data_IF_800685422761
#
_entry.id   IF_800685422761
#
_cell.length_a   1.000
_cell.length_b   1.000
_cell.length_c   1.000
_cell.angle_alpha   90.00
_cell.angle_beta   90.00
_cell.angle_gamma   90.00
#
_symmetry.space_group_name_H-M   'P 1'
#
loop_
_entity.id
_entity.type
_entity.pdbx_description
1 polymer ?
#
# COMPACT_ATOMS: atom_id res chain seq x y z
N UNK A 1 -6.53 -72.34 -20.93
CA UNK A 1 -6.32 -70.67 -21.28
C UNK A 1 -6.83 -69.61 -20.68
N UNK A 2 -5.82 -68.93 -19.99
CA UNK A 2 -6.31 -67.81 -19.05
C UNK A 2 -5.88 -66.48 -19.97
N UNK A 3 -7.32 -65.98 -20.59
CA UNK A 3 -7.21 -64.49 -21.17
C UNK A 3 -6.65 -63.47 -20.09
N UNK A 4 -4.94 -62.38 -20.29
CA UNK A 4 -4.85 -61.88 -19.80
C UNK A 4 -5.16 -60.59 -20.00
N UNK A 5 -6.34 -59.67 -19.35
CA UNK A 5 -6.85 -58.47 -19.96
C UNK A 5 -5.26 -57.20 -19.21
N UNK A 6 -4.72 -56.83 -20.10
CA UNK A 6 -4.17 -55.55 -19.49
C UNK A 6 -5.03 -54.70 -19.62
N UNK A 7 -5.35 -53.70 -18.81
CA UNK A 7 -5.62 -52.65 -18.32
C UNK A 7 -4.60 -51.34 -18.55
N UNK A 8 -5.07 -50.53 -19.76
CA UNK A 8 -3.76 -49.72 -19.81
C UNK A 8 -4.32 -48.42 -19.10
N UNK A 9 -4.36 -48.18 -17.86
CA UNK A 9 -4.43 -46.74 -16.95
C UNK A 9 -3.71 -45.59 -17.95
N UNK A 10 -4.30 -44.98 -18.87
CA UNK A 10 -3.67 -43.57 -19.37
C UNK A 10 -3.72 -43.02 -18.29
N UNK A 11 -2.75 -42.30 -17.72
CA UNK A 11 -2.52 -41.02 -16.73
C UNK A 11 -2.60 -39.72 -17.54
N UNK A 12 -3.82 -39.51 -17.51
CA UNK A 12 -3.70 -38.27 -18.22
C UNK A 12 -3.32 -36.54 -17.15
N UNK A 13 -1.65 -36.30 -16.99
CA UNK A 13 -1.26 -35.59 -17.00
C UNK A 13 -1.98 -34.06 -17.46
N UNK A 14 -3.06 -33.66 -16.29
CA UNK A 14 -3.71 -32.55 -16.31
C UNK A 14 -2.45 -31.40 -16.25
N UNK A 15 -1.41 -31.11 -17.62
CA UNK A 15 -0.48 -29.86 -17.23
C UNK A 15 -1.48 -28.70 -17.20
N UNK A 16 -1.82 -28.20 -15.85
CA UNK A 16 -2.15 -26.69 -15.39
C UNK A 16 -1.06 -25.87 -16.45
N UNK A 17 -1.38 -25.43 -17.57
CA UNK A 17 -0.72 -24.24 -18.29
C UNK A 17 -0.85 -23.13 -17.54
N UNK A 18 0.19 -23.23 -16.87
CA UNK A 18 0.73 -21.41 -16.63
C UNK A 18 0.66 -20.68 -18.10
N UNK A 19 -0.86 -19.83 -17.88
CA UNK A 19 -0.72 -19.08 -18.69
C UNK A 19 0.53 -17.80 -18.32
N UNK A 20 1.05 -17.32 -19.24
CA UNK A 20 2.60 -16.55 -19.52
C UNK A 20 2.26 -15.55 -18.59
N UNK A 21 2.36 -14.99 -17.54
CA UNK A 21 2.39 -13.66 -17.26
C UNK A 21 2.21 -12.45 -18.09
N UNK A 22 0.94 -11.48 -18.07
CA UNK A 22 0.34 -10.15 -19.27
C UNK A 22 1.96 -9.99 -19.29
N UNK A 23 1.80 -9.12 -20.62
CA UNK A 23 2.59 -8.17 -20.72
C UNK A 23 2.37 -6.95 -20.12
N UNK A 24 2.98 -5.65 -19.77
CA UNK A 24 2.23 -4.56 -19.74
C UNK A 24 3.26 -3.29 -19.92
N UNK A 25 3.09 -2.42 -20.87
CA UNK A 25 3.40 -1.17 -20.95
C UNK A 25 3.45 -0.26 -19.81
N UNK A 26 4.27 0.34 -19.23
CA UNK A 26 4.39 1.31 -18.48
C UNK A 26 3.91 2.68 -19.14
N UNK A 27 2.99 3.81 -19.12
CA UNK A 27 2.68 5.12 -19.55
C UNK A 27 3.95 5.65 -17.99
N UNK A 28 3.43 5.47 -16.75
CA UNK A 28 4.89 6.33 -15.78
C UNK A 28 4.66 5.36 -14.49
N UNK A 29 5.97 5.31 -14.61
CA UNK A 29 6.66 3.95 -13.66
C UNK A 29 7.07 5.11 -12.63
N UNK A 30 6.57 5.64 -10.94
CA UNK A 30 7.19 6.70 -10.02
C UNK A 30 7.94 5.70 -9.28
N UNK A 31 9.35 6.61 -9.09
CA UNK A 31 10.66 6.24 -7.98
C UNK A 31 10.23 5.48 -6.88
N UNK A 32 10.76 4.23 -6.35
CA UNK A 32 9.89 3.99 -5.43
C UNK A 32 11.31 2.98 -4.63
N UNK A 33 10.91 3.23 -3.34
CA UNK A 33 12.07 2.15 -2.30
C UNK A 33 11.90 0.41 -3.02
N UNK A 34 13.05 -0.36 -2.72
CA UNK A 34 12.81 -1.51 -2.30
C UNK A 34 12.02 -2.50 -2.18
N UNK A 35 10.91 -3.22 -2.67
CA UNK A 35 9.73 -4.38 -2.37
C UNK A 35 10.11 -5.08 -1.75
N UNK A 36 8.96 -4.62 -0.12
CA UNK A 36 9.43 -5.56 0.96
C UNK A 36 9.08 -6.36 1.10
N UNK A 37 8.79 -7.01 2.29
CA UNK A 37 8.25 -8.69 2.62
C UNK A 37 7.37 -8.71 3.66
N UNK A 38 5.93 -8.66 4.13
CA UNK A 38 5.23 -8.56 5.16
C UNK A 38 5.27 -9.93 6.04
N UNK A 39 5.61 -10.73 4.82
CA UNK A 39 5.77 -12.18 5.27
C UNK A 39 3.97 -12.77 5.58
N UNK A 40 3.56 -13.49 6.43
CA UNK A 40 2.38 -13.71 7.30
C UNK A 40 1.73 -13.24 7.82
N UNK A 41 2.38 -11.71 8.27
CA UNK A 41 1.36 -10.70 8.80
C UNK A 41 0.29 -9.92 8.12
N UNK A 42 -0.34 -9.97 8.97
CA UNK A 42 -1.76 -8.64 8.48
C UNK A 42 -1.21 -7.12 8.67
N UNK A 43 -0.19 -6.64 8.24
CA UNK A 43 0.31 -5.41 8.25
C UNK A 43 0.41 -4.79 7.02
N UNK A 44 -0.28 -5.24 5.55
CA UNK A 44 -0.29 -4.63 4.19
C UNK A 44 -0.86 -3.50 4.29
N UNK A 45 -1.04 -2.97 5.65
CA UNK A 45 -1.73 -1.35 5.53
C UNK A 45 -0.54 -0.84 5.86
N UNK A 46 0.17 -1.38 6.77
CA UNK A 46 1.95 -0.03 7.30
C UNK A 46 2.60 -0.14 5.89
N UNK A 47 3.00 -1.72 5.22
CA UNK A 47 3.53 -1.67 4.07
C UNK A 47 3.22 -0.76 3.05
N UNK A 48 1.66 -0.80 2.52
CA UNK A 48 1.24 0.30 1.51
C UNK A 48 1.65 1.54 2.19
N UNK A 49 1.20 2.04 2.75
CA UNK A 49 0.83 3.99 3.33
C UNK A 49 2.23 4.00 3.86
N UNK A 50 3.29 3.34 4.14
CA UNK A 50 4.58 3.40 4.08
C UNK A 50 5.68 3.94 2.60
N UNK A 51 5.46 3.11 1.50
CA UNK A 51 5.39 3.19 0.55
C UNK A 51 5.08 4.13 -0.16
N UNK A 52 3.38 4.58 0.26
CA UNK A 52 3.29 5.91 -0.12
C UNK A 52 4.20 7.33 0.05
N UNK A 53 4.17 7.17 1.28
CA UNK A 53 5.22 8.28 1.75
C UNK A 53 6.71 8.19 1.39
N UNK A 54 7.29 6.88 1.09
CA UNK A 54 8.68 6.86 1.01
C UNK A 54 8.62 7.19 -0.97
N UNK A 55 7.42 7.11 -1.51
CA UNK A 55 7.82 7.75 -2.92
C UNK A 55 7.26 8.96 -3.42
N UNK A 56 6.43 9.63 -1.79
CA UNK A 56 6.32 11.32 -1.96
C UNK A 56 7.87 12.10 -1.85
N UNK A 57 8.51 11.58 -0.75
CA UNK A 57 9.76 12.07 -0.36
C UNK A 57 10.73 11.38 -1.85
N UNK A 58 10.44 10.88 -2.74
CA UNK A 58 11.39 10.15 -3.89
C UNK A 58 11.61 11.06 -4.97
N UNK A 59 10.14 11.52 -4.79
CA UNK A 59 9.82 12.68 -6.00
C UNK A 59 10.33 13.95 -5.57
N UNK A 60 11.04 14.43 -4.68
CA UNK A 60 11.94 15.36 -4.01
C UNK A 60 13.28 15.31 -4.24
N UNK A 61 13.66 13.84 -4.43
CA UNK A 61 14.93 13.27 -4.57
C UNK A 61 15.46 13.54 -2.90
N UNK A 62 14.67 12.82 -2.11
CA UNK A 62 14.87 12.47 -0.69
C UNK A 62 14.71 10.76 -0.78
N UNK A 63 16.31 10.36 -0.14
CA UNK A 63 16.32 9.37 0.24
C UNK A 63 15.45 8.59 1.38
N UNK A 64 14.10 8.49 1.95
CA UNK A 64 13.60 8.15 2.90
C UNK A 64 13.01 6.55 2.73
N UNK A 65 13.89 5.75 3.36
CA UNK A 65 13.16 4.56 3.32
C UNK A 65 12.55 4.12 4.64
N UNK A 66 11.56 3.45 5.03
CA UNK A 66 10.58 3.75 6.41
C UNK A 66 10.56 2.06 7.17
N UNK A 67 10.78 2.58 8.22
CA UNK A 67 10.78 0.85 9.12
C UNK A 67 9.37 0.76 9.58
N UNK A 68 8.49 -0.82 8.66
CA UNK A 68 7.47 -1.14 9.26
C UNK A 68 7.81 -2.22 10.51
N UNK A 69 9.28 -2.73 11.21
CA UNK A 69 9.13 -3.34 12.18
C UNK A 69 9.03 -2.39 13.58
N UNK A 70 9.28 -0.92 13.56
CA UNK A 70 8.87 0.05 13.76
C UNK A 70 7.71 0.19 14.57
N UNK A 71 6.81 0.21 13.40
CA UNK A 71 4.83 -0.19 13.51
C UNK A 71 4.85 -1.10 13.79
N UNK A 72 5.09 -2.32 13.81
CA UNK A 72 4.76 -3.47 14.39
C UNK A 72 4.88 -3.41 16.20
N UNK A 73 6.04 -3.05 16.61
CA UNK A 73 6.76 -2.30 17.35
C UNK A 73 5.46 -1.85 18.41
N UNK A 74 5.05 -0.63 17.80
CA UNK A 74 4.51 0.20 18.31
C UNK A 74 2.91 -0.41 18.39
N UNK A 75 2.23 -1.41 17.65
CA UNK A 75 1.02 -2.01 17.57
C UNK A 75 1.26 -2.98 18.80
N UNK A 76 2.36 -3.28 19.41
CA UNK A 76 1.92 -4.37 20.80
C UNK A 76 2.24 -3.61 21.66
N UNK A 77 2.67 -2.34 21.85
CA UNK A 77 2.39 -1.44 23.00
C UNK A 77 0.72 -0.51 23.02
N UNK A 78 0.23 -0.28 21.96
CA UNK A 78 -0.99 0.54 21.50
C UNK A 78 -2.50 -0.18 21.87
N UNK A 79 -2.72 0.00 22.97
CA UNK A 79 -4.00 -0.64 24.03
C UNK A 79 -5.19 -0.60 22.96
N UNK A 80 -5.27 0.00 22.16
CA UNK A 80 -7.16 -0.15 21.16
C UNK A 80 -6.17 -0.73 19.69
N UNK A 81 -5.54 -1.11 19.70
CA UNK A 81 -4.75 -2.14 18.53
C UNK A 81 -5.21 -3.81 18.41
N UNK A 82 -6.29 -4.08 17.77
CA UNK A 82 -6.91 -5.00 17.46
C UNK A 82 -5.63 -6.20 17.56
N UNK A 83 -6.11 -7.85 17.63
CA UNK A 83 -4.89 -8.49 18.14
C UNK A 83 -5.04 -9.08 16.92
N UNK A 84 -5.39 -8.84 15.65
CA UNK A 84 -5.22 -8.98 14.33
C UNK A 84 -4.18 -8.19 14.00
N UNK A 85 -3.63 -7.38 14.95
CA UNK A 85 -2.69 -5.60 14.13
C UNK A 85 -3.22 -5.48 12.65
N UNK A 86 -4.63 -5.91 12.44
CA UNK A 86 -5.29 -5.29 11.12
C UNK A 86 -5.29 -3.64 11.40
N UNK A 87 -5.45 -2.55 10.08
CA UNK A 87 -5.54 -1.10 9.84
C UNK A 87 -5.86 -0.86 8.75
N UNK A 88 -5.61 0.56 8.38
CA UNK A 88 -5.62 1.66 7.77
C UNK A 88 -4.64 2.51 7.25
N UNK A 89 -4.55 2.74 6.31
CA UNK A 89 -3.95 3.73 6.02
C UNK A 89 -3.45 4.97 6.80
N UNK A 90 -5.19 5.56 6.50
CA UNK A 90 -5.17 6.48 7.71
C UNK A 90 -5.02 6.32 9.35
N UNK A 91 -5.09 5.27 9.94
CA UNK A 91 -4.75 4.80 11.47
C UNK A 91 -3.02 4.67 11.34
N UNK A 92 -2.58 4.73 10.13
CA UNK A 92 -0.89 4.46 10.55
C UNK A 92 -0.42 5.98 10.56
N UNK A 93 -1.03 6.53 9.30
CA UNK A 93 -0.41 8.44 9.68
C UNK A 93 -0.76 8.99 11.47
N UNK A 94 -2.01 8.26 12.10
CA UNK A 94 -2.14 8.68 13.04
C UNK A 94 -1.41 8.27 14.21
N UNK A 95 -0.64 7.24 13.50
CA UNK A 95 0.18 6.01 15.04
C UNK A 95 1.85 6.81 14.75
N UNK A 96 2.27 7.50 13.33
CA UNK A 96 3.20 7.78 13.54
C UNK A 96 3.40 9.50 13.33
N UNK A 97 2.24 9.92 13.85
CA UNK A 97 2.31 11.13 14.47
C UNK A 97 1.72 11.19 16.28
N UNK A 98 1.82 10.12 16.46
CA UNK A 98 1.75 9.91 17.91
C UNK A 98 2.79 9.13 18.36
N UNK A 99 3.74 8.46 17.77
CA UNK A 99 4.43 7.50 18.20
C UNK A 99 5.82 8.03 17.78
N UNK A 100 5.92 8.31 16.56
CA UNK A 100 7.10 8.39 16.01
C UNK A 100 7.50 7.54 14.49
N UNK A 101 8.49 7.47 13.95
CA UNK A 101 8.72 6.68 13.07
C UNK A 101 10.51 6.26 12.84
N UNK A 102 10.99 5.66 12.57
CA UNK A 102 12.19 5.48 11.81
C UNK A 102 12.83 4.59 10.62
N UNK A 103 13.91 4.93 10.21
CA UNK A 103 14.71 4.95 8.72
C UNK A 103 14.62 2.82 8.55
N UNK A 104 14.51 2.45 7.75
CA UNK A 104 14.20 1.05 7.62
C UNK A 104 15.58 0.50 8.21
N UNK A 105 16.54 1.00 7.96
CA UNK A 105 17.86 0.62 8.45
C UNK A 105 18.14 1.04 9.66
N UNK A 106 17.94 1.46 10.55
CA UNK A 106 17.81 2.00 11.69
C UNK A 106 16.81 0.27 12.39
N UNK A 107 15.74 0.22 12.15
CA UNK A 107 15.12 -1.18 12.43
C UNK A 107 14.40 -1.88 10.98
N UNK A 108 15.28 -2.82 11.24
CA UNK A 108 14.95 -3.75 9.98
C UNK A 108 13.97 -5.45 10.07
N UNK A 109 14.01 -5.19 11.45
CA UNK A 109 13.31 -6.13 12.10
C UNK A 109 12.64 -6.25 13.50
N UNK A 110 11.90 -7.08 14.37
CA UNK A 110 10.99 -6.32 15.56
C UNK A 110 12.05 -7.26 16.65
N UNK A 111 13.04 -8.29 16.18
CA UNK A 111 13.89 -8.30 17.19
C UNK A 111 15.29 -7.35 17.38
N UNK A 112 15.10 -6.25 17.04
CA UNK A 112 16.13 -5.19 16.83
C UNK A 112 14.85 -4.68 18.31
N UNK A 113 15.51 -3.96 19.45
CA UNK A 113 15.45 -2.40 20.19
C UNK A 113 14.74 -1.76 19.06
N UNK A 114 13.98 -1.20 19.53
CA UNK A 114 13.45 0.62 19.03
C UNK A 114 14.65 1.37 19.25
N UNK A 115 14.80 2.22 18.31
CA UNK A 115 15.89 2.67 18.33
C UNK A 115 15.24 4.69 19.06
N UNK A 116 15.94 4.89 19.65
CA UNK A 116 16.16 6.35 20.84
C UNK A 116 15.87 7.72 19.75
N UNK A 117 16.90 7.34 18.83
CA UNK A 117 17.08 8.07 17.61
C UNK A 117 17.06 7.59 16.67
N UNK A 118 16.27 8.16 15.68
CA UNK A 118 16.78 8.00 13.69
C UNK A 118 18.27 9.27 13.35
N UNK A 119 18.20 8.61 12.09
CA UNK A 119 19.54 9.30 11.52
C UNK A 119 18.86 10.06 9.94
N UNK A 120 19.29 10.67 9.23
CA UNK A 120 18.70 11.26 8.21
C UNK A 120 19.77 12.33 8.21
N UNK A 121 20.33 12.63 7.21
CA UNK A 121 21.32 14.28 6.65
C UNK A 121 22.31 14.22 7.77
N UNK A 122 23.03 13.14 8.24
CA UNK A 122 23.53 13.88 8.95
C UNK A 122 23.84 14.04 10.24
N UNK A 123 22.01 14.48 10.82
CA UNK A 123 22.07 14.73 11.87
C UNK A 123 20.71 13.46 12.41
N UNK A 124 21.04 13.77 13.74
CA UNK A 124 20.07 13.02 15.05
C UNK A 124 18.24 13.49 15.22
N UNK A 125 17.69 12.43 15.16
CA UNK A 125 16.10 13.22 15.35
C UNK A 125 15.82 11.85 16.30
N UNK A 126 15.28 12.27 17.34
CA UNK A 126 13.76 11.82 17.84
C UNK A 126 12.86 10.49 17.08
N UNK A 127 12.22 9.50 16.98
CA UNK A 127 11.49 9.18 16.03
C UNK A 127 10.25 10.20 15.77
N UNK A 128 9.88 11.12 16.82
CA UNK A 128 8.76 12.01 16.55
C UNK A 128 8.94 13.09 16.07
N UNK A 129 10.55 13.75 15.94
CA UNK A 129 11.13 14.35 15.38
C UNK A 129 10.99 14.22 13.46
N UNK A 130 11.66 13.03 13.24
CA UNK A 130 11.92 12.62 11.99
C UNK A 130 10.68 12.19 11.46
N UNK A 131 9.25 11.86 12.12
CA UNK A 131 8.07 11.65 11.75
C UNK A 131 7.47 12.88 11.09
N UNK A 132 7.84 13.99 12.13
CA UNK A 132 7.38 15.47 11.53
C UNK A 132 8.17 16.18 9.95
N UNK A 133 9.01 15.63 9.86
CA UNK A 133 9.59 15.42 8.46
C UNK A 133 9.25 14.67 7.45
N UNK A 134 8.97 13.53 7.75
CA UNK A 134 8.66 12.50 6.29
C UNK A 134 6.96 12.32 6.26
N UNK A 135 5.78 12.76 7.54
CA UNK A 135 4.81 12.67 7.36
C UNK A 135 3.96 14.16 8.30
N UNK A 136 4.39 14.88 7.98
CA UNK A 136 3.62 16.51 8.65
C UNK A 136 1.88 15.70 8.93
N UNK A 137 1.65 16.37 10.34
CA UNK A 137 0.54 16.39 10.70
C UNK A 137 -0.86 17.28 9.19
N UNK A 138 -1.94 17.16 9.70
CA UNK A 138 -2.70 17.70 8.33
C UNK A 138 -1.97 17.30 6.88
N UNK A 139 -0.85 16.33 6.46
CA UNK A 139 -0.28 16.37 4.87
C UNK A 139 -0.80 15.77 4.40
N UNK A 140 -2.02 14.85 4.41
CA UNK A 140 -2.44 13.95 3.76
C UNK A 140 -4.14 14.41 3.91
N UNK A 141 -4.62 13.72 2.75
CA UNK A 141 -6.33 13.87 2.51
C UNK A 141 -6.47 11.97 2.34
N UNK A 142 -7.38 11.55 3.35
CA UNK A 142 -8.30 10.45 2.97
C UNK A 142 -9.13 10.29 2.84
N UNK A 143 -9.45 9.73 1.60
CA UNK A 143 -10.86 9.46 0.61
C UNK A 143 -10.99 8.44 0.87
N UNK A 144 -12.60 7.96 0.51
CA UNK A 144 -13.56 7.28 0.30
C UNK A 144 -14.81 7.71 -0.64
N UNK A 145 -14.89 6.43 -1.14
CA UNK A 145 -16.59 6.25 -1.98
C UNK A 145 -17.97 5.83 -1.28
N UNK A 146 -18.24 6.00 -1.22
CA UNK A 146 -19.48 5.13 0.00
C UNK A 146 -20.95 6.54 -0.67
N UNK A 147 -21.60 5.52 -1.49
CA UNK A 147 -23.18 5.88 -2.03
C UNK A 147 -23.99 6.44 -0.95
N UNK A 148 -23.56 5.78 0.17
CA UNK A 148 -24.63 5.76 1.09
C UNK A 148 -24.63 7.13 1.82
N UNK A 149 -23.29 8.19 1.71
CA UNK A 149 -23.35 9.03 2.39
C UNK A 149 -23.41 10.28 1.25
N UNK A 150 -23.58 11.88 2.45
CA UNK A 150 -23.44 12.72 1.19
C UNK A 150 -21.91 13.14 0.44
N UNK A 151 -21.97 13.38 -0.24
CA UNK A 151 -20.33 13.52 -1.02
C UNK A 151 -19.86 14.84 -0.80
N UNK A 152 -18.64 14.85 -0.92
CA UNK A 152 -17.90 16.34 0.08
C UNK A 152 -18.14 16.63 1.30
N UNK A 153 -18.57 15.52 1.59
CA UNK A 153 -18.08 15.67 3.43
C UNK A 153 -16.95 14.47 3.74
N UNK A 154 -17.48 14.62 5.17
CA UNK A 154 -16.54 13.78 5.95
C UNK A 154 -17.21 12.67 6.57
N UNK A 155 -17.07 11.41 6.30
CA UNK A 155 -17.67 10.45 6.96
C UNK A 155 -16.92 9.07 7.74
N UNK A 156 -17.05 8.33 8.29
CA UNK A 156 -16.49 8.02 9.42
C UNK A 156 -16.69 6.01 8.97
N UNK A 157 -16.01 5.48 8.02
CA UNK A 157 -15.72 4.15 7.51
C UNK A 157 -15.98 3.37 8.72
N UNK A 158 -17.36 2.99 8.60
CA UNK A 158 -17.45 1.33 10.00
C UNK A 158 -17.04 0.05 9.17
N UNK A 159 -15.43 0.57 9.24
CA UNK A 159 -14.81 -0.85 9.29
C UNK A 159 -14.21 -1.44 10.67
N UNK A 160 -14.12 -2.29 10.37
CA UNK A 160 -13.41 -3.41 11.90
C UNK A 160 -11.61 -2.47 11.85
N UNK A 161 -10.92 -2.36 10.26
CA UNK A 161 -9.70 -1.72 10.43
C UNK A 161 -9.62 -0.55 10.88
N UNK A 162 -10.83 0.40 10.41
CA UNK A 162 -10.64 1.99 11.24
C UNK A 162 -11.02 1.85 12.79
N UNK A 163 -10.19 1.11 13.29
CA UNK A 163 -10.27 1.50 15.21
C UNK A 163 -10.14 2.63 15.80
N UNK A 164 -9.26 3.28 15.27
CA UNK A 164 -9.07 4.78 15.31
C UNK A 164 -10.22 5.90 14.98
N UNK A 165 -11.60 5.07 14.33
CA UNK A 165 -12.56 6.04 14.30
C UNK A 165 -12.08 7.28 12.85
N UNK A 166 -11.36 7.16 11.86
CA UNK A 166 -10.43 8.12 11.25
C UNK A 166 -11.87 8.13 10.15
N UNK A 167 -11.80 9.56 9.97
CA UNK A 167 -12.81 10.33 9.18
C UNK A 167 -12.11 10.10 7.36
N UNK A 168 -13.07 10.02 6.47
CA UNK A 168 -12.39 10.49 5.17
C UNK A 168 -13.53 11.22 4.48
N UNK A 169 -12.75 12.07 3.89
CA UNK A 169 -13.85 12.82 2.53
C UNK A 169 -14.34 11.74 1.21
N UNK A 170 -15.70 12.01 1.59
CA UNK A 170 -16.47 10.86 0.72
C UNK A 170 -16.55 12.02 -0.85
N UNK A 171 -15.73 11.38 -2.01
CA UNK A 171 -15.82 11.78 -3.28
C UNK A 171 -16.63 11.13 -3.86
N UNK A 172 -17.55 11.29 -5.33
CA UNK A 172 -17.68 10.10 -6.26
C UNK A 172 -16.57 9.23 -6.68
N UNK A 173 -16.96 7.70 -6.92
CA UNK A 173 -15.74 7.34 -7.32
C UNK A 173 -15.28 7.53 -8.36
N UNK A 174 -15.84 7.63 -9.87
CA UNK A 174 -15.08 8.56 -11.11
C UNK A 174 -13.85 9.85 -10.27
N UNK A 175 -14.44 10.34 -9.37
CA UNK A 175 -13.27 11.72 -8.74
C UNK A 175 -12.26 10.97 -7.88
N UNK A 176 -12.64 10.13 -7.39
CA UNK A 176 -11.30 9.85 -6.85
C UNK A 176 -10.27 8.90 -7.41
N UNK A 177 -11.21 7.77 -8.23
CA UNK A 177 -9.88 7.57 -9.34
C UNK A 177 -9.39 8.71 -10.10
N UNK A 178 -9.80 9.47 -11.05
CA UNK A 178 -9.52 10.75 -11.63
C UNK A 178 -8.46 11.60 -10.85
N UNK A 179 -8.40 11.54 -9.40
CA UNK A 179 -7.53 12.05 -8.43
C UNK A 179 -6.34 11.40 -8.68
N UNK A 180 -6.69 10.22 -7.88
CA UNK A 180 -5.39 8.84 -8.17
C UNK A 180 -4.79 8.84 -8.97
N UNK A 181 -5.52 8.96 -10.84
CA UNK A 181 -4.30 8.68 -11.79
C UNK A 181 -3.51 10.17 -12.24
N UNK A 182 -4.70 10.93 -11.60
CA UNK A 182 -3.27 12.50 -11.72
C UNK A 182 -2.13 12.41 -11.30
N UNK A 183 -2.46 12.01 -9.36
CA UNK A 183 -1.27 12.05 -8.71
C UNK A 183 -0.36 11.32 -8.68
N UNK A 184 -0.52 10.25 -8.88
CA UNK A 184 0.87 9.10 -9.88
C UNK A 184 1.28 9.81 -11.61
N UNK A 185 -0.05 10.47 -12.08
CA UNK A 185 1.00 11.01 -13.38
C UNK A 185 2.28 11.92 -12.94
N UNK A 186 1.78 12.74 -11.76
CA UNK A 186 2.41 14.08 -11.06
C UNK A 186 3.65 13.18 -10.36
N UNK A 187 4.03 11.83 -10.39
CA UNK A 187 4.76 11.10 -9.14
C UNK A 187 4.83 10.99 -7.74
N UNK A 188 3.48 11.97 -7.54
CA UNK A 188 2.77 11.24 -6.12
C UNK A 188 3.13 10.18 -5.58
N UNK A 189 3.09 10.21 -4.29
CA UNK A 189 2.69 8.45 -3.02
C UNK A 189 1.17 8.82 -3.42
N UNK A 190 0.60 7.51 -3.65
CA UNK A 190 -0.80 6.93 -3.37
C UNK A 190 -0.90 5.74 -2.96
N UNK A 191 -1.72 5.65 -1.56
CA UNK A 191 -2.20 4.32 -0.67
C UNK A 191 -3.29 4.28 -0.99
N UNK A 192 -3.50 2.87 -1.61
CA UNK A 192 -4.82 2.60 -2.11
C UNK A 192 -5.49 1.34 -1.21
N UNK A 193 -6.46 0.68 -0.43
CA UNK A 193 -6.85 0.16 0.18
C UNK A 193 -8.64 -0.96 -0.71
N UNK A 194 -8.22 -2.01 -0.21
CA UNK A 194 -9.65 -2.84 -0.41
C UNK A 194 -10.10 -3.54 1.31
N UNK A 195 -11.12 -3.82 1.44
CA UNK A 195 -11.43 -4.61 2.33
C UNK A 195 -10.49 -5.98 2.67
N UNK A 196 -9.50 -6.17 1.56
CA UNK A 196 -8.53 -7.07 1.65
C UNK A 196 -7.45 -6.92 1.89
N UNK A 197 -6.89 -6.35 1.48
CA UNK A 197 -5.29 -5.92 1.08
C UNK A 197 -5.39 -4.24 1.18
N UNK A 198 -4.37 -3.84 0.83
CA UNK A 198 -3.48 -2.68 0.98
C UNK A 198 -2.37 -2.61 -0.18
N UNK A 199 -2.13 -1.73 -0.76
CA UNK A 199 -0.64 -1.40 -1.67
C UNK A 199 -0.59 0.12 -2.10
N UNK A 200 0.74 0.03 -2.67
CA UNK A 200 0.74 1.98 -3.45
C UNK A 200 0.92 1.52 -4.66
N UNK A 201 0.05 2.76 -4.98
CA UNK A 201 0.08 2.83 -6.19
C UNK A 201 1.20 3.41 -6.97
N UNK A 202 2.23 3.02 -7.68
CA UNK A 202 3.42 3.61 -7.69
C UNK A 202 3.22 3.95 -9.87
N UNK A 203 2.54 3.58 -10.69
CA UNK A 203 2.38 3.60 -11.43
C UNK A 203 1.13 3.49 -12.65
N UNK A 204 1.32 3.96 -13.79
CA UNK A 204 0.00 3.91 -14.62
C UNK A 204 0.72 2.66 -16.36
N UNK A 205 -0.05 1.90 -16.35
CA UNK A 205 0.32 1.14 -17.29
C UNK A 205 -0.82 0.38 -18.83
N UNK A 206 -0.84 -0.12 -20.00
CA UNK A 206 -1.60 -1.14 -20.61
C UNK A 206 -0.95 -2.11 -21.10
N UNK A 207 -2.30 -2.86 -20.97
CA UNK A 207 -2.15 -3.88 -21.96
C UNK A 207 -2.05 -4.16 -23.30
N UNK A 208 -1.66 -4.99 -23.74
CA UNK A 208 -1.09 -5.07 -25.33
C UNK A 208 -2.36 -4.86 -26.13
N UNK A 209 -3.76 -5.06 -25.70
CA UNK A 209 -4.98 -4.64 -25.97
C UNK A 209 -5.53 -3.01 -25.89
N UNK A 210 -4.55 -2.33 -24.99
CA UNK A 210 -4.98 -0.86 -24.84
C UNK A 210 -5.68 -0.46 -23.63
N UNK A 211 -6.06 -2.05 -22.48
CA UNK A 211 -6.79 -1.70 -21.62
C UNK A 211 -5.79 -1.07 -20.42
N UNK A 212 -6.23 -0.37 -19.79
CA UNK A 212 -5.81 0.97 -18.65
C UNK A 212 -5.37 0.06 -16.75
N UNK A 213 -4.31 0.01 -16.33
CA UNK A 213 -4.47 -0.63 -15.14
C UNK A 213 -3.72 0.52 -14.23
N UNK A 214 -3.34 0.34 -13.22
CA UNK A 214 -3.03 0.92 -12.22
C UNK A 214 -1.73 0.32 -11.69
N UNK A 215 -0.44 0.30 -11.73
CA UNK A 215 0.97 -0.27 -11.17
C UNK A 215 1.03 -0.42 -9.38
N UNK A 216 0.79 -1.49 -9.18
CA UNK A 216 0.77 -1.22 -7.51
C UNK A 216 2.22 -1.60 -7.20
N UNK A 217 2.98 -1.52 -6.23
CA UNK A 217 3.31 -2.17 -5.06
C UNK A 217 3.33 -2.86 -3.91
N UNK A 218 3.26 -4.18 -4.35
CA UNK A 218 2.97 -4.97 -3.21
C UNK A 218 3.83 -5.15 -1.99
N UNK A 219 3.68 -5.67 -1.20
CA UNK A 219 4.40 -6.00 0.17
C UNK A 219 4.87 -7.71 0.44
N UNK A 220 4.79 -8.41 -0.67
CA UNK A 220 5.16 -9.72 -0.64
C UNK A 220 6.44 -10.34 -1.11
N UNK A 221 7.10 -9.41 -1.51
CA UNK A 221 9.29 -9.33 -1.79
C UNK A 221 8.48 -9.75 -3.50
N UNK A 222 9.95 -9.74 -3.92
CA UNK A 222 10.25 -10.11 -5.47
C UNK A 222 10.44 -10.85 -6.26
N UNK A 223 10.13 -12.20 -5.12
CA UNK A 223 9.76 -13.50 -5.86
C UNK A 223 8.57 -14.10 -6.28
N UNK A 224 7.75 -12.73 -7.02
CA UNK A 224 6.49 -13.08 -7.56
C UNK A 224 6.54 -12.75 -8.94
N UNK A 225 5.84 -12.89 -9.96
CA UNK A 225 5.59 -11.97 -11.47
C UNK A 225 5.70 -10.80 -10.97
N UNK A 226 6.09 -10.03 -11.99
CA UNK A 226 6.76 -8.55 -11.56
C UNK A 226 7.59 -8.40 -10.97
N UNK A 227 8.25 -9.10 -10.41
CA UNK A 227 9.00 -8.50 -8.97
C UNK A 227 8.42 -7.79 -7.69
N UNK A 228 7.55 -8.19 -7.56
CA UNK A 228 6.51 -7.56 -6.39
C UNK A 228 5.98 -6.01 -6.64
N UNK A 229 5.52 -5.56 -7.83
CA UNK A 229 4.61 -5.28 -8.83
C UNK A 229 3.54 -5.97 -8.65
N UNK A 230 2.11 -5.90 -8.92
CA UNK A 230 0.81 -6.13 -9.43
C UNK A 230 0.00 -5.06 -10.52
N UNK A 231 -0.69 -5.76 -10.91
CA UNK A 231 -1.64 -4.40 -12.03
C UNK A 231 -2.91 -4.82 -11.49
N UNK A 232 -3.75 -3.76 -11.29
CA UNK A 232 -5.03 -3.63 -10.99
C UNK A 232 -6.01 -2.97 -12.28
N UNK A 233 -6.69 -3.35 -12.79
CA UNK A 233 -7.68 -2.41 -14.04
C UNK A 233 -8.48 -1.32 -13.24
N UNK A 234 -8.74 -0.39 -13.98
CA UNK A 234 -9.51 0.75 -13.37
C UNK A 234 -11.06 0.22 -13.01
N UNK A 235 -11.87 -1.12 -14.06
CA UNK A 235 -12.81 -1.28 -13.59
C UNK A 235 -12.45 -2.32 -11.65
N UNK A 236 -12.00 -2.68 -11.59
CA UNK A 236 -11.09 -3.56 -10.36
C UNK A 236 -11.10 -2.34 -9.26
N UNK A 237 -9.75 -1.28 -9.68
CA UNK A 237 -9.81 -0.14 -8.78
C UNK A 237 -12.18 0.21 -8.15
N UNK A 238 -12.41 0.65 -9.01
CA UNK A 238 -13.71 0.88 -8.58
C UNK A 238 -14.92 -0.04 -8.07
N UNK A 239 -14.76 -0.94 -8.52
CA UNK A 239 -15.05 -2.16 -7.88
C UNK A 239 -14.61 -2.41 -5.97
N UNK A 240 -13.51 -2.64 -6.18
CA UNK A 240 -12.80 -3.02 -4.51
C UNK A 240 -12.38 -1.72 -3.60
N UNK A 241 -11.75 -0.57 -4.11
CA UNK A 241 -11.82 0.50 -3.54
C UNK A 241 -12.64 0.65 -2.13
N UNK A 242 -11.96 0.83 -0.92
CA UNK A 242 -12.59 0.86 0.49
C UNK A 242 -11.84 2.62 0.44
N UNK A 243 -11.02 3.01 0.54
CA UNK A 243 -9.67 3.81 0.53
C UNK A 243 -8.94 4.43 -0.04
N UNK A 244 -8.54 5.50 -0.02
CA UNK A 244 -7.58 6.08 -0.48
C UNK A 244 -6.73 7.16 0.14
N UNK A 245 -5.49 7.53 0.20
CA UNK A 245 -4.72 8.29 0.80
C UNK A 245 -3.82 9.16 0.03
N UNK A 246 -3.55 10.31 -0.09
CA UNK A 246 -2.64 10.85 -0.22
C UNK A 246 -1.87 12.25 -0.01
N UNK A 247 -1.06 13.00 -0.14
CA UNK A 247 -0.96 14.37 0.29
C UNK A 247 -1.97 15.24 -0.58
N UNK A 248 -2.05 16.43 0.62
CA UNK A 248 -3.29 17.37 0.17
C UNK A 248 -2.52 18.47 -1.20
N UNK A 249 -1.46 18.05 -1.21
CA UNK A 249 -0.82 18.92 -2.89
C UNK A 249 -0.98 17.86 -4.03
N UNK A 250 -0.92 16.88 -3.77
CA UNK A 250 -1.45 15.63 -4.91
C UNK A 250 -3.19 15.90 -5.08
N UNK A 251 -4.18 15.56 -4.34
CA UNK A 251 -5.62 15.88 -4.47
C UNK A 251 -5.79 17.35 -4.68
N UNK A 252 -4.81 18.45 -4.34
CA UNK A 252 -5.25 19.61 -4.80
C UNK A 252 -4.58 20.03 -6.38
N UNK A 253 -3.22 19.65 -6.69
CA UNK A 253 -2.88 19.77 -8.13
C UNK A 253 -3.83 19.40 -9.28
N UNK A 254 -3.63 20.53 -9.96
CA UNK A 254 -5.10 20.58 -11.37
C UNK A 254 -4.47 20.06 -12.95
#
# INVERSE_FOLDING_TARGET
MKQLLLILAGLIVASCAQHPPKHYTHEVLNAMTPVKNQGSTQLCWVYAMLAAIETEHLRWGDSVNLSPAFIEKVLEQEPTAPPSKRGMGATLIALIQKHGIVGYDAMRTTDTPAPRLAFMLGAQYTPQEFARSVCAPDEYVLLTSTPNAPYGQEVELREPDNWLRQRFLNVPMDTLLRRTVHAVRRHHGVCWESRRHAMAVVGLAHDDEGRKYLVMKNSWGINRPYHGLDYISLDQFRKETLAVEMTREAYNER
#
